data_IF_359956681145
#
_entry.id   IF_359956681145
#
_cell.length_a   1.000
_cell.length_b   1.000
_cell.length_c   1.000
_cell.angle_alpha   90.00
_cell.angle_beta   90.00
_cell.angle_gamma   90.00
#
_symmetry.space_group_name_H-M   'P 1'
#
loop_
_entity.id
_entity.type
_entity.pdbx_description
1 polymer ?
#
# COMPACT_ATOMS: atom_id res chain seq x y z
N UNK A 1 2.77 19.75 -1.28
CA UNK A 1 2.97 18.38 -1.45
C UNK A 1 4.67 17.31 -0.80
N UNK A 2 4.12 16.63 -0.37
CA UNK A 2 5.27 15.66 0.83
C UNK A 2 5.27 14.48 0.19
N UNK A 3 6.44 13.90 0.19
CA UNK A 3 6.37 12.59 -0.31
C UNK A 3 7.15 11.58 0.89
N UNK A 4 6.22 10.45 1.12
CA UNK A 4 6.77 9.06 1.59
C UNK A 4 7.59 8.13 0.59
N UNK A 5 8.52 7.77 1.23
CA UNK A 5 9.48 6.87 0.90
C UNK A 5 9.19 5.67 1.77
N UNK A 6 8.92 4.60 1.28
CA UNK A 6 9.07 2.58 2.04
C UNK A 6 9.70 1.92 1.02
N UNK A 7 11.08 2.06 1.77
CA UNK A 7 11.75 0.80 1.20
C UNK A 7 11.29 -1.00 0.98
N UNK A 8 11.67 -1.42 0.13
CA UNK A 8 11.25 -3.13 0.29
C UNK A 8 12.53 -4.03 -0.04
N UNK A 9 13.14 -3.98 0.63
CA UNK A 9 14.62 -4.81 0.58
C UNK A 9 14.12 -6.25 0.44
N UNK A 10 13.18 -7.06 0.60
CA UNK A 10 12.52 -8.03 0.03
C UNK A 10 12.62 -8.21 -1.64
N UNK A 11 12.73 -6.96 -2.39
CA UNK A 11 12.32 -6.97 -3.95
C UNK A 11 13.64 -5.80 -4.17
N UNK A 12 13.68 -5.15 -3.28
CA UNK A 12 15.25 -4.46 -3.68
C UNK A 12 14.70 -3.04 -4.36
N UNK A 13 13.15 -2.56 -4.29
CA UNK A 13 12.36 -1.41 -4.39
C UNK A 13 11.96 -0.59 -3.49
N UNK A 14 11.89 1.01 -3.84
CA UNK A 14 10.67 2.01 -2.99
C UNK A 14 9.66 1.86 -3.32
N UNK A 15 8.77 2.29 -2.36
CA UNK A 15 7.43 2.91 -3.04
C UNK A 15 7.38 4.38 -2.41
N UNK A 16 7.17 5.12 -3.49
CA UNK A 16 7.34 6.34 -3.22
C UNK A 16 5.77 7.22 -3.35
N UNK A 17 5.17 7.27 -2.25
CA UNK A 17 3.42 8.13 -2.06
C UNK A 17 3.49 9.60 -2.07
N UNK A 18 3.27 10.40 -2.94
CA UNK A 18 3.18 11.62 -2.99
C UNK A 18 1.80 11.83 -2.54
N UNK A 19 2.43 12.64 -1.35
CA UNK A 19 0.67 13.26 -0.53
C UNK A 19 0.85 14.96 -0.73
N UNK A 20 -0.80 15.17 -1.15
CA UNK A 20 -0.87 16.68 -1.00
C UNK A 20 -1.65 17.37 0.26
N UNK A 21 -1.29 18.38 0.70
CA UNK A 21 -1.79 19.24 2.00
C UNK A 21 -2.52 19.84 1.73
N UNK A 22 -3.11 20.23 0.22
CA UNK A 22 -4.37 20.33 0.24
C UNK A 22 -5.31 19.85 -0.42
N UNK A 23 -6.60 18.89 0.13
CA UNK A 23 -7.15 17.69 0.20
C UNK A 23 -8.07 16.99 1.26
N UNK A 24 -9.00 16.72 1.08
CA UNK A 24 -9.89 15.59 2.25
C UNK A 24 -8.68 14.55 2.61
N UNK A 25 -9.30 14.05 3.67
CA UNK A 25 -8.52 13.18 4.74
C UNK A 25 -8.13 11.77 3.73
N UNK A 26 -9.34 11.80 2.69
CA UNK A 26 -8.17 11.02 1.77
C UNK A 26 -6.84 10.59 1.46
N UNK A 27 -5.98 11.51 1.11
CA UNK A 27 -4.50 11.93 0.43
C UNK A 27 -3.61 11.67 1.83
N UNK A 28 -3.89 11.26 2.69
CA UNK A 28 -2.82 10.91 4.02
C UNK A 28 -2.58 9.42 4.05
N UNK A 29 -0.97 9.08 3.93
CA UNK A 29 -0.68 7.86 4.67
C UNK A 29 -0.17 7.93 5.73
N UNK A 30 -1.01 6.75 6.33
CA UNK A 30 -1.60 7.01 7.60
C UNK A 30 -0.47 5.99 8.61
N UNK A 31 -0.18 6.05 9.36
CA UNK A 31 1.38 5.16 9.99
C UNK A 31 0.86 3.65 10.20
N UNK A 32 -0.60 3.18 10.45
CA UNK A 32 -0.93 1.71 10.04
C UNK A 32 -0.67 1.14 8.46
N UNK A 33 -1.13 2.05 7.67
CA UNK A 33 -0.88 1.68 6.14
C UNK A 33 0.88 1.17 6.26
N UNK A 34 1.49 2.10 6.34
CA UNK A 34 3.16 1.95 6.76
C UNK A 34 3.20 0.27 7.20
N UNK A 35 3.02 0.42 8.68
CA UNK A 35 2.83 -0.76 9.53
C UNK A 35 2.44 -2.04 8.53
N UNK A 36 1.17 -2.52 8.08
CA UNK A 36 0.89 -3.58 7.26
C UNK A 36 1.67 -3.49 5.89
N UNK A 37 2.14 -2.44 5.17
CA UNK A 37 2.85 -2.88 4.07
C UNK A 37 4.33 -3.23 4.57
N UNK A 38 4.96 -2.93 5.34
CA UNK A 38 6.06 -3.83 5.99
C UNK A 38 6.19 -5.23 7.00
N UNK A 39 5.06 -5.25 7.15
CA UNK A 39 4.60 -6.64 7.70
C UNK A 39 4.81 -7.64 6.68
N UNK A 40 3.80 -7.48 5.62
CA UNK A 40 3.17 -8.03 4.42
C UNK A 40 4.42 -8.20 4.17
N UNK A 41 5.99 -7.46 3.87
CA UNK A 41 7.08 -7.60 3.32
C UNK A 41 8.12 -8.79 3.95
N UNK A 42 7.66 -8.71 5.49
CA UNK A 42 8.60 -9.67 6.51
C UNK A 42 7.80 -10.65 6.27
N UNK A 43 6.34 -11.40 6.36
CA UNK A 43 5.65 -12.34 5.87
C UNK A 43 6.11 -13.16 4.49
N UNK A 44 6.46 -12.23 3.55
CA UNK A 44 6.57 -13.29 2.00
C UNK A 44 8.34 -13.37 2.29
N UNK A 45 9.33 -12.20 2.76
CA UNK A 45 10.35 -13.46 2.91
C UNK A 45 10.59 -14.37 4.27
N UNK A 46 9.54 -14.82 4.88
CA UNK A 46 9.35 -16.35 5.62
C UNK A 46 9.10 -17.14 4.62
N UNK A 47 9.03 -18.49 5.55
CA UNK A 47 8.57 -19.69 4.99
C UNK A 47 7.48 -20.06 4.12
N UNK A 48 6.50 -18.91 4.06
CA UNK A 48 5.55 -18.77 3.74
C UNK A 48 4.92 -17.75 2.58
N UNK A 49 5.37 -17.36 1.56
CA UNK A 49 5.28 -17.05 0.43
C UNK A 49 3.70 -17.24 0.08
N UNK A 50 2.63 -16.96 1.23
CA UNK A 50 1.07 -17.48 1.42
C UNK A 50 0.49 -16.39 0.38
N UNK A 51 0.84 -15.86 -0.36
CA UNK A 51 -0.03 -14.88 -1.10
C UNK A 51 0.48 -14.14 -1.88
N UNK A 52 1.56 -14.77 -2.68
CA UNK A 52 2.25 -14.37 -3.98
C UNK A 52 0.96 -15.30 -5.11
N UNK A 53 0.55 -14.02 -6.18
CA UNK A 53 -0.31 -14.50 -6.97
C UNK A 53 -1.48 -14.95 -6.17
N UNK A 54 -2.00 -14.74 -5.49
CA UNK A 54 -3.49 -14.86 -4.51
C UNK A 54 -4.25 -12.88 -5.32
N UNK A 55 -5.46 -12.74 -5.22
CA UNK A 55 -6.16 -12.09 -5.15
C UNK A 55 -6.54 -11.22 -3.95
N UNK A 56 -6.00 -9.86 -3.75
CA UNK A 56 -6.08 -9.02 -2.56
C UNK A 56 -6.95 -8.00 -3.20
N UNK A 57 -8.08 -7.34 -1.38
CA UNK A 57 -8.84 -6.28 -2.16
C UNK A 57 -8.35 -5.07 -1.08
N UNK A 58 -7.79 -4.23 -0.88
CA UNK A 58 -7.90 -3.18 -0.11
C UNK A 58 -9.24 -2.37 -0.37
N UNK A 59 -9.65 -1.96 1.07
CA UNK A 59 -10.57 -1.63 1.47
C UNK A 59 -10.18 -0.47 2.14
N UNK A 60 -10.99 0.70 1.29
CA UNK A 60 -10.38 2.09 2.03
C UNK A 60 -9.18 2.56 1.67
N UNK A 61 -9.14 2.45 0.95
CA UNK A 61 -7.42 2.49 0.50
C UNK A 61 -6.30 3.84 0.65
N UNK A 62 -7.29 5.31 0.39
CA UNK A 62 -7.19 6.51 0.67
C UNK A 62 -5.46 6.64 -0.62
N UNK A 63 -4.24 6.58 -0.25
CA UNK A 63 -3.56 6.50 -1.32
C UNK A 63 -3.14 5.54 -1.82
N UNK A 64 -3.34 4.35 -1.39
CA UNK A 64 -3.26 3.14 -2.14
C UNK A 64 -1.89 2.24 -1.57
N UNK A 65 -1.34 2.44 -0.32
CA UNK A 65 0.02 2.72 -0.19
C UNK A 65 0.01 0.87 0.35
N UNK A 66 -1.22 0.13 0.52
CA UNK A 66 -1.03 -1.10 0.96
C UNK A 66 -0.74 -1.57 -0.64
N UNK A 67 -1.97 -1.41 -0.94
CA UNK A 67 -2.08 -2.45 -2.51
C UNK A 67 -1.24 -1.89 -3.35
N UNK A 68 0.02 -1.19 -3.49
CA UNK A 68 1.02 -0.83 -4.28
C UNK A 68 1.78 -1.58 -3.69
N UNK A 69 1.85 -1.71 -2.24
CA UNK A 69 2.90 -2.87 -1.45
C UNK A 69 2.62 -4.29 -1.87
N UNK A 70 1.37 -4.32 -1.91
CA UNK A 70 1.44 -5.43 -2.29
C UNK A 70 1.34 -6.02 -3.80
N UNK A 71 1.14 -5.12 -4.91
CA UNK A 71 1.74 -5.33 -6.02
C UNK A 71 3.18 -5.84 -6.37
N UNK A 72 4.12 -4.98 -5.72
CA UNK A 72 4.84 -5.21 -5.61
C UNK A 72 6.15 -6.22 -4.88
N UNK A 73 4.89 -6.75 -3.93
CA UNK A 73 5.41 -8.48 -3.81
C UNK A 73 5.00 -9.61 -4.64
N UNK A 74 3.69 -9.08 -5.56
CA UNK A 74 3.38 -10.30 -6.54
C UNK A 74 2.51 -10.48 -6.01
N UNK A 75 0.97 -9.83 -5.49
CA UNK A 75 0.15 -10.12 -5.42
C UNK A 75 -1.30 -9.46 -6.98
N UNK A 76 -1.57 -10.59 -6.88
CA UNK A 76 -3.29 -9.52 -7.64
C UNK A 76 -4.33 -8.98 -7.18
N UNK A 77 -3.97 -7.24 -7.51
CA UNK A 77 -4.43 -6.60 -6.58
C UNK A 77 -5.81 -6.07 -7.20
N UNK A 78 -6.67 -5.52 -6.57
CA UNK A 78 -8.06 -5.10 -6.65
C UNK A 78 -8.26 -3.92 -6.19
N UNK A 79 -7.84 -2.32 -6.39
CA UNK A 79 -7.86 -1.07 -5.44
C UNK A 79 -9.65 -0.75 -5.68
N UNK A 80 -10.18 -0.72 -4.26
CA UNK A 80 -11.16 -0.17 -3.64
C UNK A 80 -11.52 0.88 -2.87
N UNK A 81 -11.61 1.73 -3.12
CA UNK A 81 -11.72 3.10 -2.24
C UNK A 81 -13.51 3.29 -2.74
N UNK A 82 -14.20 4.05 -1.46
CA UNK A 82 -15.14 4.51 -1.57
C UNK A 82 -15.35 5.63 -2.04
N UNK A 83 -16.03 5.91 -3.19
CA UNK A 83 -16.06 6.94 -4.09
C UNK A 83 -16.50 8.18 -3.02
N UNK A 84 -15.38 8.96 -2.78
CA UNK A 84 -15.90 10.52 -1.60
C UNK A 84 -16.73 11.08 -2.49
N UNK A 85 -17.68 11.14 -2.63
CA UNK A 85 -19.07 11.80 -3.09
C UNK A 85 -19.25 13.05 -2.47
N UNK A 86 -17.95 14.07 -2.28
CA UNK A 86 -18.71 15.25 -2.22
C UNK A 86 -17.39 16.21 -2.89
N UNK A 87 -17.71 16.12 -4.35
CA UNK A 87 -17.22 17.24 -5.17
C UNK A 87 -18.90 18.35 -5.00
#
# INVERSE_FOLDING_TARGET
>A
MFTREIDFESVGRSLQLKQEVEGDVGCVVWDAAIVLAKYLEVREKGKRKLLKGSSVVELGAGTGCVGLAAALLGYVHYLSNICDTYL
#
